data_IF_001701011701
#
_entry.id   IF_001701011701
#
_cell.length_a   1.000
_cell.length_b   1.000
_cell.length_c   1.000
_cell.angle_alpha   90.00
_cell.angle_beta   90.00
_cell.angle_gamma   90.00
#
_symmetry.space_group_name_H-M   'P 1'
#
loop_
_entity.id
_entity.type
_entity.pdbx_description
1 polymer ?
#
# COMPACT_ATOMS: atom_id res chain seq x y z
N UNK A 1 -37.59 -77.70 -30.33
CA UNK A 1 -38.01 -76.74 -29.36
C UNK A 1 -37.28 -75.83 -29.15
N UNK A 2 -36.69 -75.05 -29.88
CA UNK A 2 -35.52 -73.98 -29.72
C UNK A 2 -36.26 -72.51 -30.01
N UNK A 3 -35.78 -71.67 -28.35
CA UNK A 3 -36.16 -70.14 -28.16
C UNK A 3 -34.62 -69.81 -27.70
N UNK A 4 -35.03 -69.18 -29.27
CA UNK A 4 -33.96 -67.72 -29.57
C UNK A 4 -34.58 -66.80 -28.38
N UNK A 5 -33.44 -66.26 -27.73
CA UNK A 5 -33.23 -65.38 -27.18
C UNK A 5 -33.07 -64.10 -27.91
N UNK A 6 -34.10 -62.77 -27.64
CA UNK A 6 -33.39 -61.54 -28.28
C UNK A 6 -32.75 -60.45 -27.63
N UNK A 7 -31.92 -60.50 -26.89
CA UNK A 7 -31.40 -59.14 -26.39
C UNK A 7 -31.76 -57.82 -27.13
N UNK A 8 -32.55 -56.87 -26.78
CA UNK A 8 -32.73 -55.75 -27.06
C UNK A 8 -31.41 -54.70 -25.93
N UNK A 9 -30.50 -54.69 -27.37
CA UNK A 9 -29.31 -53.48 -26.20
C UNK A 9 -30.13 -51.77 -26.53
N UNK A 10 -30.43 -51.12 -25.12
CA UNK A 10 -30.96 -50.00 -25.38
C UNK A 10 -29.64 -49.20 -25.18
N UNK A 11 -29.73 -48.17 -26.27
CA UNK A 11 -28.35 -47.07 -26.33
C UNK A 11 -29.20 -45.84 -25.84
N UNK A 12 -28.39 -45.58 -24.14
CA UNK A 12 -29.04 -44.43 -23.56
C UNK A 12 -28.24 -43.55 -23.60
N UNK A 13 -28.53 -42.26 -24.96
CA UNK A 13 -27.93 -41.51 -25.60
C UNK A 13 -28.18 -40.40 -24.21
N UNK A 14 -26.56 -40.20 -23.34
CA UNK A 14 -26.67 -39.39 -22.16
C UNK A 14 -26.73 -37.60 -23.02
N UNK A 15 -27.45 -36.65 -23.68
CA UNK A 15 -26.94 -35.55 -23.94
C UNK A 15 -26.27 -34.66 -22.66
N UNK A 16 -24.97 -34.60 -23.03
CA UNK A 16 -24.46 -33.23 -22.35
C UNK A 16 -24.64 -32.18 -23.13
N UNK A 17 -25.17 -31.30 -22.48
CA UNK A 17 -25.60 -29.90 -22.40
C UNK A 17 -24.48 -29.11 -22.05
N UNK A 18 -23.22 -28.67 -23.07
CA UNK A 18 -22.46 -27.80 -22.61
C UNK A 18 -22.76 -26.49 -22.39
N UNK A 19 -23.04 -26.23 -21.07
CA UNK A 19 -23.31 -24.68 -21.43
C UNK A 19 -22.28 -23.55 -21.46
N UNK A 20 -22.31 -23.30 -22.37
CA UNK A 20 -20.72 -22.24 -22.37
C UNK A 20 -21.33 -21.09 -21.95
N UNK A 21 -20.74 -20.68 -21.10
CA UNK A 21 -20.57 -19.91 -20.03
C UNK A 21 -19.61 -19.02 -21.01
N UNK A 22 -20.34 -17.99 -21.37
CA UNK A 22 -19.69 -16.66 -22.16
C UNK A 22 -18.93 -16.01 -21.21
N UNK A 23 -17.70 -16.53 -20.73
CA UNK A 23 -17.28 -15.16 -19.84
C UNK A 23 -17.13 -13.70 -20.56
N UNK A 24 -17.71 -12.78 -19.88
CA UNK A 24 -17.51 -11.45 -20.05
C UNK A 24 -15.98 -11.31 -20.11
N UNK A 25 -15.19 -10.37 -21.03
CA UNK A 25 -13.86 -10.39 -20.72
C UNK A 25 -14.40 -8.64 -19.57
N UNK A 26 -13.76 -9.32 -18.72
CA UNK A 26 -13.74 -7.66 -17.37
C UNK A 26 -12.68 -6.73 -18.12
N UNK A 27 -13.55 -5.58 -18.46
CA UNK A 27 -12.97 -4.38 -18.78
C UNK A 27 -11.87 -4.29 -17.97
N UNK A 28 -10.66 -3.97 -18.06
CA UNK A 28 -9.59 -3.20 -17.08
C UNK A 28 -9.43 -1.72 -17.12
N UNK A 29 -9.89 -1.29 -16.59
CA UNK A 29 -10.40 0.43 -15.95
C UNK A 29 -8.90 0.92 -15.15
N UNK A 30 -8.37 2.03 -15.40
CA UNK A 30 -7.48 2.66 -14.69
C UNK A 30 -8.04 3.67 -13.73
N UNK A 31 -8.43 3.58 -12.45
CA UNK A 31 -9.26 4.24 -11.91
C UNK A 31 -8.24 5.26 -11.02
N UNK A 32 -7.22 5.30 -11.15
CA UNK A 32 -6.19 6.34 -10.28
C UNK A 32 -6.33 7.32 -10.96
N UNK A 33 -6.48 7.67 -12.47
CA UNK A 33 -6.42 9.05 -13.14
C UNK A 33 -7.79 9.84 -12.94
N UNK A 34 -7.52 11.08 -13.24
CA UNK A 34 -8.66 12.24 -12.72
C UNK A 34 -9.88 11.26 -13.67
N UNK A 35 -10.13 10.75 -14.64
CA UNK A 35 -11.16 9.87 -15.27
C UNK A 35 -10.75 8.41 -15.23
N UNK A 36 -11.98 7.75 -14.60
CA UNK A 36 -11.56 6.37 -15.54
C UNK A 36 -11.81 6.10 -16.70
N UNK A 37 -10.50 5.36 -17.15
CA UNK A 37 -10.12 5.10 -18.60
C UNK A 37 -9.98 3.36 -18.92
N UNK A 38 -10.47 3.24 -20.13
CA UNK A 38 -10.01 1.60 -20.40
C UNK A 38 -7.78 1.83 -20.45
N UNK A 39 -8.00 0.40 -19.74
CA UNK A 39 -5.75 0.38 -19.31
C UNK A 39 -5.50 0.46 -21.29
N UNK A 40 -6.16 0.40 -22.27
CA UNK A 40 -5.80 0.46 -23.45
C UNK A 40 -5.92 1.98 -24.50
N UNK A 41 -6.08 3.09 -23.66
CA UNK A 41 -6.57 4.20 -23.63
C UNK A 41 -5.65 4.79 -22.77
N UNK A 42 -5.13 4.17 -21.77
CA UNK A 42 -3.86 5.32 -21.11
C UNK A 42 -2.85 5.35 -21.70
N UNK A 43 -1.98 6.64 -21.75
CA UNK A 43 -0.76 7.37 -22.42
C UNK A 43 -0.11 6.22 -21.35
N UNK A 44 0.12 5.94 -20.47
CA UNK A 44 1.24 5.79 -19.39
C UNK A 44 1.30 4.55 -19.20
N UNK A 45 2.57 3.86 -18.98
CA UNK A 45 2.59 2.56 -18.75
C UNK A 45 2.28 2.48 -17.34
N UNK A 46 1.25 1.18 -17.35
CA UNK A 46 0.79 1.28 -16.24
C UNK A 46 0.70 -0.49 -16.14
N UNK A 47 0.58 -0.54 -15.14
CA UNK A 47 0.28 -2.35 -14.60
C UNK A 47 -0.63 -2.41 -13.52
N UNK A 48 -2.35 -2.71 -13.84
CA UNK A 48 -3.56 -3.16 -13.03
C UNK A 48 -3.37 -4.21 -12.26
N UNK A 49 -3.12 -4.51 -11.13
CA UNK A 49 -3.92 -5.85 -10.48
C UNK A 49 -5.45 -5.50 -9.98
N UNK A 50 -5.92 -6.48 -10.35
CA UNK A 50 -7.51 -6.18 -10.12
C UNK A 50 -7.91 -7.08 -8.78
N UNK A 51 -9.01 -7.08 -8.14
CA UNK A 51 -9.32 -7.75 -6.89
C UNK A 51 -9.02 -9.43 -7.24
N UNK A 52 -9.62 -9.78 -8.74
CA UNK A 52 -8.90 -11.18 -8.63
C UNK A 52 -7.41 -11.89 -8.30
N UNK A 53 -6.98 -10.81 -9.07
CA UNK A 53 -5.50 -11.17 -8.81
C UNK A 53 -5.39 -11.10 -7.32
N UNK A 54 -5.84 -9.97 -6.87
CA UNK A 54 -5.56 -9.60 -5.03
C UNK A 54 -5.52 -10.60 -4.37
N UNK A 55 -6.87 -11.47 -4.79
CA UNK A 55 -7.80 -12.36 -3.98
C UNK A 55 -7.36 -13.42 -3.80
N UNK A 56 -6.38 -14.30 -5.32
CA UNK A 56 -5.81 -15.22 -5.36
C UNK A 56 -4.27 -15.27 -4.34
N UNK A 57 -3.73 -14.19 -4.51
CA UNK A 57 -2.60 -14.30 -3.11
C UNK A 57 -2.94 -14.62 -2.00
N UNK A 58 -2.32 -15.69 -1.65
CA UNK A 58 -2.21 -16.60 0.08
C UNK A 58 -1.93 -15.00 1.21
N UNK A 59 -1.20 -14.09 0.82
CA UNK A 59 -0.66 -13.22 1.39
C UNK A 59 -0.80 -11.64 1.19
N UNK A 60 -1.48 -11.25 1.64
CA UNK A 60 -1.89 -10.06 1.94
C UNK A 60 -1.32 -8.63 2.32
N UNK A 61 -0.37 -8.66 1.61
CA UNK A 61 0.79 -7.19 1.12
C UNK A 61 1.29 -7.46 0.09
N UNK A 62 1.11 -6.16 -0.16
CA UNK A 62 1.46 -5.52 -1.45
C UNK A 62 2.95 -5.51 -1.71
N UNK A 63 4.12 -6.14 -0.93
CA UNK A 63 5.39 -6.23 -1.01
C UNK A 63 5.59 -7.48 -1.56
N UNK A 64 4.56 -8.67 -1.12
CA UNK A 64 4.17 -9.82 -1.85
C UNK A 64 3.79 -10.09 -3.73
N UNK A 65 2.94 -9.08 -4.30
CA UNK A 65 2.74 -8.66 -5.46
C UNK A 65 3.47 -7.95 -6.39
N UNK A 66 4.65 -7.63 -5.96
CA UNK A 66 5.68 -6.44 -6.30
C UNK A 66 6.14 -7.49 -7.87
N UNK A 67 6.57 -8.96 -7.44
CA UNK A 67 6.72 -9.73 -8.19
C UNK A 67 5.89 -9.82 -9.48
N UNK A 68 4.76 -9.29 -9.76
CA UNK A 68 3.97 -9.73 -10.49
C UNK A 68 4.01 -7.99 -11.59
N UNK A 69 4.77 -7.31 -10.91
CA UNK A 69 4.76 -5.90 -11.77
C UNK A 69 6.18 -6.05 -12.14
N UNK A 70 6.60 -5.74 -13.35
CA UNK A 70 7.70 -6.03 -13.83
C UNK A 70 8.59 -4.67 -13.76
N UNK A 71 9.65 -4.80 -13.81
CA UNK A 71 10.87 -3.92 -13.32
C UNK A 71 10.65 -3.26 -11.81
N UNK A 72 9.45 -3.58 -10.89
CA UNK A 72 9.10 -3.09 -9.72
C UNK A 72 10.09 -4.04 -8.77
N UNK A 73 10.48 -2.89 -7.74
CA UNK A 73 11.34 -3.29 -6.40
C UNK A 73 11.19 -3.09 -5.65
N UNK A 74 11.23 -3.18 -4.15
CA UNK A 74 11.40 -2.11 -2.69
C UNK A 74 12.38 -2.33 -1.86
N UNK A 75 13.11 -1.47 -1.15
CA UNK A 75 13.82 -1.51 -0.19
C UNK A 75 13.32 -1.55 1.25
N UNK A 76 13.30 -2.66 2.08
CA UNK A 76 12.87 -2.86 3.40
C UNK A 76 14.12 -2.26 4.85
N UNK A 77 13.68 -2.19 5.66
CA UNK A 77 14.59 -1.89 6.53
C UNK A 77 14.78 -3.12 7.18
N UNK A 78 14.05 -4.15 8.60
CA UNK A 78 14.39 -5.09 9.44
C UNK A 78 13.06 -5.96 8.82
N UNK A 79 11.83 -5.41 8.73
CA UNK A 79 10.52 -5.70 9.40
C UNK A 79 9.87 -5.64 7.47
N UNK A 80 9.58 -4.77 7.02
CA UNK A 80 8.47 -4.65 5.77
C UNK A 80 9.49 -3.58 4.62
N UNK A 81 8.75 -3.54 3.65
CA UNK A 81 9.07 -2.68 2.32
C UNK A 81 8.91 -1.11 2.87
N UNK A 82 9.34 -0.24 2.87
CA UNK A 82 9.26 0.72 2.91
C UNK A 82 9.23 2.01 1.84
N UNK A 83 10.26 1.46 0.97
CA UNK A 83 10.38 2.34 -0.55
C UNK A 83 10.12 1.53 -1.67
N UNK A 84 10.22 1.95 -2.52
CA UNK A 84 9.82 1.10 -3.80
C UNK A 84 10.56 2.17 -4.99
N UNK A 85 10.99 0.62 -5.94
CA UNK A 85 11.93 1.28 -6.87
C UNK A 85 11.46 0.90 -8.32
N UNK A 86 11.02 1.94 -8.85
CA UNK A 86 10.35 1.40 -10.40
C UNK A 86 11.71 1.58 -11.50
N UNK A 87 11.87 0.89 -11.99
CA UNK A 87 12.95 0.94 -13.14
C UNK A 87 14.11 1.27 -13.07
N UNK A 88 14.28 0.91 -11.48
CA UNK A 88 15.58 1.34 -10.98
C UNK A 88 16.18 2.73 -10.28
N UNK A 89 14.97 3.37 -9.92
CA UNK A 89 14.70 4.55 -9.53
C UNK A 89 14.31 4.40 -8.58
N UNK A 90 14.44 4.94 -7.40
CA UNK A 90 14.25 5.15 -6.30
C UNK A 90 15.60 4.77 -4.82
N UNK A 91 14.53 4.71 -3.58
CA UNK A 91 15.03 4.64 -2.28
C UNK A 91 16.03 3.09 -2.68
N UNK A 92 17.22 3.04 -1.98
CA UNK A 92 17.96 1.28 -2.02
C UNK A 92 17.91 1.09 -0.74
N UNK A 93 17.31 1.50 0.45
CA UNK A 93 17.53 1.50 1.52
C UNK A 93 16.16 1.57 2.52
N UNK A 94 15.74 0.59 3.74
CA UNK A 94 14.93 0.93 4.27
C UNK A 94 15.14 1.83 5.30
N UNK A 95 16.46 1.93 5.13
CA UNK A 95 17.37 3.15 6.56
C UNK A 95 17.29 4.20 6.22
N UNK A 96 16.69 4.43 4.96
CA UNK A 96 17.24 5.97 4.15
C UNK A 96 16.03 6.62 5.21
N UNK A 97 16.42 8.10 4.93
CA UNK A 97 15.65 9.21 5.87
C UNK A 97 14.90 9.97 4.75
N UNK A 98 14.74 9.55 3.16
CA UNK A 98 14.43 10.71 2.44
C UNK A 98 12.67 11.34 2.67
N UNK A 99 12.63 12.38 3.09
CA UNK A 99 11.09 13.24 3.11
C UNK A 99 10.31 12.78 1.61
N UNK A 100 10.91 13.19 0.57
CA UNK A 100 10.27 13.11 -0.34
C UNK A 100 10.63 11.57 -1.05
N UNK A 101 9.77 10.41 -1.43
CA UNK A 101 10.48 9.44 -2.08
C UNK A 101 10.30 9.54 -3.81
N UNK A 102 10.87 8.71 -4.06
CA UNK A 102 11.22 8.65 -5.92
C UNK A 102 9.70 8.34 -6.77
N UNK A 103 9.42 7.12 -5.61
CA UNK A 103 8.10 6.48 -6.03
C UNK A 103 7.04 6.98 -5.31
N UNK A 104 6.06 7.78 -5.74
CA UNK A 104 4.75 7.90 -4.64
C UNK A 104 3.93 6.62 -4.51
N UNK A 105 3.22 6.74 -3.46
CA UNK A 105 2.62 5.13 -2.55
C UNK A 105 1.50 5.99 -2.16
N UNK A 106 0.37 6.04 -2.97
CA UNK A 106 -1.18 6.00 -2.44
C UNK A 106 -1.87 5.20 -1.79
N UNK A 107 -3.14 5.72 -1.00
CA UNK A 107 -3.78 4.28 -0.81
C UNK A 107 -5.60 5.32 -0.72
N UNK A 108 -6.21 5.23 -1.76
CA UNK A 108 -7.33 6.22 -1.80
C UNK A 108 -7.25 7.78 -1.74
N UNK A 109 -6.13 7.82 -2.30
CA UNK A 109 -5.89 9.35 -2.74
C UNK A 109 -5.11 10.34 -1.23
N UNK A 110 -4.30 9.02 -0.43
CA UNK A 110 -4.03 9.54 1.26
C UNK A 110 -2.33 9.30 0.54
N UNK A 111 -1.39 10.14 0.58
CA UNK A 111 -0.17 10.22 0.34
C UNK A 111 0.79 9.47 2.02
N UNK A 112 1.32 8.38 1.10
CA UNK A 112 1.75 7.25 2.38
C UNK A 112 2.95 7.14 1.94
N UNK A 113 3.99 8.26 0.56
CA UNK A 113 5.01 7.85 0.07
C UNK A 113 6.21 7.51 1.58
N UNK A 114 6.96 6.70 1.19
CA UNK A 114 7.96 6.40 2.10
C UNK A 114 7.65 5.48 3.03
N UNK A 115 6.34 4.85 3.36
CA UNK A 115 5.96 4.14 4.10
C UNK A 115 4.78 3.13 3.71
N UNK A 116 5.85 2.72 2.74
CA UNK A 116 5.01 1.23 2.30
C UNK A 116 5.19 -0.31 2.96
N UNK A 117 5.67 0.19 4.25
CA UNK A 117 5.06 -1.11 5.37
C UNK A 117 3.50 -1.60 5.84
N UNK A 118 2.86 -0.06 5.74
CA UNK A 118 1.44 0.01 5.75
C UNK A 118 0.63 -1.08 4.74
N UNK A 119 1.17 -1.46 3.21
CA UNK A 119 0.48 -1.83 2.59
C UNK A 119 -0.55 -3.20 2.00
N UNK A 120 -1.36 -3.43 3.69
CA UNK A 120 -2.23 -4.79 3.31
C UNK A 120 -3.10 -4.52 1.90
N UNK A 121 -3.24 -5.73 1.62
CA UNK A 121 -4.04 -6.17 0.53
C UNK A 121 -5.67 -6.46 0.80
N UNK A 122 -5.43 -6.31 2.00
CA UNK A 122 -7.30 -7.02 2.42
C UNK A 122 -8.10 -5.76 2.48
N UNK A 123 -9.14 -6.03 1.46
CA UNK A 123 -10.16 -5.60 1.15
C UNK A 123 -10.14 -4.14 0.26
N UNK A 124 -9.14 -4.77 -0.57
CA UNK A 124 -8.90 -4.06 -1.74
C UNK A 124 -9.04 -4.14 -3.19
N UNK A 125 -9.54 -3.24 -3.76
CA UNK A 125 -10.32 -3.72 -5.43
C UNK A 125 -9.29 -2.91 -6.23
N UNK A 126 -8.36 -2.69 -6.00
CA UNK A 126 -7.45 -2.33 -7.32
C UNK A 126 -6.29 -1.77 -6.73
N UNK A 127 -5.07 -2.26 -7.65
CA UNK A 127 -3.74 -1.56 -6.83
C UNK A 127 -3.44 -1.54 -8.75
N UNK A 128 -2.92 -0.29 -8.88
CA UNK A 128 -1.93 0.20 -10.15
C UNK A 128 -0.84 0.86 -9.73
N UNK A 129 0.35 0.49 -10.46
CA UNK A 129 1.67 0.45 -10.87
C UNK A 129 1.59 1.61 -12.14
N UNK A 130 1.46 2.96 -11.58
CA UNK A 130 2.40 3.79 -13.08
C UNK A 130 3.91 3.83 -13.40
N UNK A 131 4.40 3.32 -14.33
CA UNK A 131 5.74 3.54 -14.07
C UNK A 131 6.25 5.00 -15.13
N UNK A 132 6.68 5.39 -14.61
CA UNK A 132 7.16 7.32 -15.36
C UNK A 132 6.65 8.26 -14.70
N UNK A 133 7.44 9.04 -14.67
CA UNK A 133 6.68 10.52 -13.85
C UNK A 133 5.18 10.86 -13.49
N UNK A 134 5.03 11.07 -12.90
CA UNK A 134 3.76 11.64 -12.41
C UNK A 134 3.39 12.31 -11.44
N UNK A 135 4.15 13.45 -11.27
CA UNK A 135 4.67 14.55 -10.49
C UNK A 135 3.79 15.69 -11.05
N UNK A 136 3.05 15.75 -12.21
CA UNK A 136 2.11 16.49 -12.64
C UNK A 136 0.16 15.85 -11.99
N UNK A 137 0.29 14.85 -11.63
CA UNK A 137 -1.10 14.32 -10.92
C UNK A 137 -0.86 14.63 -9.57
N UNK A 138 0.27 14.25 -8.83
CA UNK A 138 0.25 14.09 -7.37
C UNK A 138 0.93 14.76 -6.63
N UNK A 139 2.24 16.03 -7.46
CA UNK A 139 2.68 16.90 -7.23
C UNK A 139 4.08 16.35 -6.60
N UNK A 140 4.95 16.83 -5.68
CA UNK A 140 6.18 16.31 -5.35
C UNK A 140 7.10 15.19 -5.04
N UNK A 141 6.08 14.37 -4.74
CA UNK A 141 6.51 12.86 -5.01
C UNK A 141 6.41 12.09 -6.57
N UNK A 142 6.82 10.83 -6.83
CA UNK A 142 6.57 10.39 -7.66
C UNK A 142 7.54 10.48 -9.30
N UNK A 143 8.55 10.71 -9.23
CA UNK A 143 9.50 11.17 -9.90
C UNK A 143 9.51 9.52 -10.95
N UNK A 144 9.85 8.86 -10.55
CA UNK A 144 9.88 7.55 -11.00
C UNK A 144 8.62 6.53 -11.44
N UNK A 145 7.92 7.04 -10.62
CA UNK A 145 6.65 6.48 -10.91
C UNK A 145 5.87 6.66 -9.48
N UNK A 146 4.19 6.02 -9.57
CA UNK A 146 2.81 6.06 -8.74
C UNK A 146 2.27 4.39 -8.28
N UNK A 147 2.34 4.26 -6.94
CA UNK A 147 1.96 2.97 -6.68
C UNK A 147 0.74 3.95 -6.15
N UNK A 148 -0.75 3.06 -6.63
CA UNK A 148 -2.35 3.49 -6.04
C UNK A 148 -2.64 2.39 -5.96
N UNK A 149 -3.12 2.12 -4.65
CA UNK A 149 -4.19 1.37 -3.99
C UNK A 149 -5.27 2.22 -3.91
N UNK A 150 -6.69 1.33 -4.68
CA UNK A 150 -7.49 1.67 -4.21
C UNK A 150 -8.30 0.50 -3.38
N UNK A 151 -9.12 1.02 -2.51
CA UNK A 151 -10.15 -0.15 -1.39
C UNK A 151 -11.13 0.00 -1.72
N UNK A 152 -12.15 -1.60 -1.09
CA UNK A 152 -12.96 -1.54 -1.87
C UNK A 152 -14.12 -0.38 -1.30
N UNK A 153 -15.21 -0.16 -2.02
CA UNK A 153 -16.22 0.87 -1.15
C UNK A 153 -17.61 0.48 -0.53
N UNK A 154 -17.90 1.41 -0.06
CA UNK A 154 -19.42 1.65 0.61
C UNK A 154 -20.10 0.80 -0.60
N UNK A 155 -21.20 -0.41 -0.58
CA UNK A 155 -22.12 -0.56 -1.59
C UNK A 155 -23.34 -0.38 -1.26
N UNK A 156 -24.40 -0.26 -2.16
CA UNK A 156 -25.92 -0.16 -1.79
C UNK A 156 -26.83 -1.54 -1.46
N UNK A 157 -26.11 -2.70 -1.24
CA UNK A 157 -26.71 -3.87 -0.62
C UNK A 157 -25.50 -4.51 0.35
N UNK A 158 -26.24 -4.72 1.52
CA UNK A 158 -25.24 -5.10 2.36
C UNK A 158 -24.62 -6.56 1.83
N UNK A 159 -23.10 -6.27 1.81
CA UNK A 159 -22.56 -7.40 1.42
C UNK A 159 -21.05 -7.52 2.65
N UNK A 160 -20.58 -8.53 2.89
CA UNK A 160 -19.19 -8.93 3.68
C UNK A 160 -18.40 -10.32 3.32
N UNK A 161 -17.30 -9.81 3.66
CA UNK A 161 -16.37 -10.73 3.45
C UNK A 161 -15.53 -11.24 4.71
N UNK A 162 -15.04 -12.61 5.13
CA UNK A 162 -14.22 -13.05 6.02
C UNK A 162 -12.89 -13.46 5.78
N UNK A 163 -11.64 -13.39 6.24
CA UNK A 163 -10.89 -14.54 5.97
C UNK A 163 -10.03 -14.58 7.24
N UNK A 164 -9.65 -16.07 7.33
CA UNK A 164 -8.57 -16.86 8.52
C UNK A 164 -7.43 -17.27 7.64
N UNK A 165 -5.99 -17.33 7.91
CA UNK A 165 -5.30 -18.13 7.15
C UNK A 165 -4.44 -18.40 8.86
N UNK A 166 -4.39 -19.75 8.45
CA UNK A 166 -3.48 -20.35 9.36
C UNK A 166 -2.10 -20.87 8.61
N UNK A 167 -1.16 -20.84 8.69
CA UNK A 167 0.36 -21.56 8.73
C UNK A 167 1.63 -21.55 8.93
N UNK A 168 2.71 -22.25 8.68
CA UNK A 168 3.68 -22.17 9.53
C UNK A 168 4.17 -21.00 10.00
N UNK A 169 4.92 -21.28 11.33
CA UNK A 169 5.42 -20.26 11.76
C UNK A 169 4.63 -19.66 12.82
N UNK A 170 3.71 -20.17 13.23
CA UNK A 170 2.42 -19.27 13.88
C UNK A 170 1.58 -18.78 13.24
N UNK A 171 1.94 -18.63 12.50
CA UNK A 171 0.84 -17.78 11.05
C UNK A 171 -0.59 -17.56 11.28
N UNK A 172 -1.23 -16.86 11.52
CA UNK A 172 -2.80 -16.55 12.22
C UNK A 172 -2.99 -15.24 12.08
N UNK A 173 -3.48 -14.57 10.91
CA UNK A 173 -4.32 -13.95 10.31
C UNK A 173 -5.43 -14.35 9.93
N UNK A 174 -6.06 -12.96 10.17
CA UNK A 174 -7.91 -12.81 10.55
C UNK A 174 -7.98 -11.50 10.27
N UNK A 175 -9.31 -11.66 8.92
CA UNK A 175 -9.79 -10.12 8.36
C UNK A 175 -11.11 -10.36 8.31
N UNK A 176 -11.90 -9.23 8.60
CA UNK A 176 -13.56 -9.06 8.76
C UNK A 176 -13.65 -7.82 7.60
N UNK A 177 -14.31 -8.20 6.59
CA UNK A 177 -14.74 -6.55 5.70
C UNK A 177 -16.55 -6.69 5.76
N UNK A 178 -17.54 -5.42 5.78
CA UNK A 178 -18.56 -5.43 5.89
C UNK A 178 -19.04 -4.07 5.67
N UNK A 179 -20.29 -3.86 5.16
CA UNK A 179 -21.08 -3.06 4.82
C UNK A 179 -22.31 -2.32 3.92
N UNK A 180 -22.81 -1.84 3.61
CA UNK A 180 -23.88 -1.41 2.72
C UNK A 180 -25.06 0.04 3.58
N UNK A 181 -25.94 0.14 2.71
CA UNK A 181 -26.38 1.31 3.56
C UNK A 181 -27.27 0.83 4.70
N UNK A 182 -27.29 1.81 5.80
CA UNK A 182 -27.61 2.47 6.99
C UNK A 182 -28.67 2.09 7.21
N UNK A 183 -29.58 1.29 8.47
CA UNK A 183 -30.86 1.30 8.64
C UNK A 183 -32.00 2.61 8.98
N UNK A 184 -31.34 3.71 9.14
CA UNK A 184 -31.98 4.70 9.25
C UNK A 184 -32.09 6.19 8.17
N UNK A 185 -30.64 5.47 7.23
CA UNK A 185 -30.84 6.41 6.03
C UNK A 185 -30.05 5.78 4.54
N UNK A 186 -31.41 6.01 3.49
CA UNK A 186 -30.32 4.66 2.94
C UNK A 186 -29.65 5.91 1.72
N UNK A 187 -29.77 7.33 1.90
CA UNK A 187 -28.63 7.99 1.43
C UNK A 187 -27.28 7.97 2.06
N UNK A 188 -27.10 7.22 3.35
CA UNK A 188 -25.72 6.78 3.92
C UNK A 188 -25.00 4.92 3.36
N UNK A 189 -24.48 4.99 2.99
CA UNK A 189 -23.61 3.45 3.26
C UNK A 189 -22.19 3.80 3.89
N UNK A 190 -22.03 2.71 3.90
CA UNK A 190 -20.66 2.66 4.75
C UNK A 190 -19.62 1.40 4.83
N UNK A 191 -18.83 1.47 4.79
CA UNK A 191 -18.01 -0.11 4.70
C UNK A 191 -16.79 -0.08 5.77
N UNK A 192 -16.90 -1.46 7.13
CA UNK A 192 -16.12 -1.10 8.34
C UNK A 192 -15.29 -2.55 7.33
N UNK A 193 -13.54 -2.43 7.68
CA UNK A 193 -12.41 -3.39 7.34
C UNK A 193 -11.44 -3.35 8.41
N UNK A 194 -11.38 -4.24 9.14
CA UNK A 194 -10.56 -4.50 10.31
C UNK A 194 -9.73 -6.13 9.82
N UNK A 195 -7.99 -5.74 9.84
CA UNK A 195 -7.42 -6.80 9.45
C UNK A 195 -6.58 -6.84 11.00
N UNK A 196 -5.94 -8.01 11.17
CA UNK A 196 -5.02 -8.82 12.18
C UNK A 196 -3.97 -9.29 10.83
N UNK A 197 -2.73 -9.50 10.76
CA UNK A 197 -1.23 -10.31 10.50
C UNK A 197 -0.77 -10.37 11.73
N UNK A 198 -0.53 -11.73 11.81
CA UNK A 198 0.30 -12.23 12.84
C UNK A 198 1.22 -13.59 12.65
N UNK A 199 2.32 -13.76 12.93
CA UNK A 199 3.28 -14.64 12.58
C UNK A 199 4.51 -14.54 13.56
N UNK A 200 5.18 -15.77 14.51
CA UNK A 200 6.34 -15.71 14.92
C UNK A 200 7.25 -15.79 14.01
N UNK A 201 7.37 -15.70 12.61
CA UNK A 201 8.55 -15.71 11.56
C UNK A 201 9.40 -16.82 12.17
N UNK A 202 10.44 -16.95 11.27
CA UNK A 202 11.11 -18.37 11.12
C UNK A 202 12.75 -18.10 11.60
N UNK A 203 12.82 -16.78 11.90
CA UNK A 203 14.49 -16.17 12.73
C UNK A 203 13.97 -17.02 14.20
N UNK A 204 15.69 -17.25 14.67
CA UNK A 204 15.85 -17.67 15.66
C UNK A 204 17.01 -16.52 16.45
N UNK A 205 16.87 -16.09 17.46
CA UNK A 205 18.29 -15.87 18.24
C UNK A 205 18.68 -16.32 19.36
N UNK A 206 19.63 -17.18 18.89
CA UNK A 206 20.76 -18.45 19.83
C UNK A 206 21.09 -17.30 20.90
N UNK A 207 21.54 -16.58 21.10
CA UNK A 207 21.87 -15.83 22.38
C UNK A 207 20.93 -15.57 23.19
N UNK A 208 19.90 -14.98 23.01
CA UNK A 208 18.89 -14.66 23.65
C UNK A 208 17.55 -15.94 23.62
N UNK A 209 17.84 -17.01 23.11
CA UNK A 209 17.22 -17.94 23.02
C UNK A 209 15.95 -17.59 22.83
N UNK A 210 15.83 -16.56 21.98
CA UNK A 210 14.13 -16.44 21.60
C UNK A 210 13.83 -16.77 20.10
N UNK A 211 12.33 -17.47 19.85
CA UNK A 211 12.08 -17.81 18.61
C UNK A 211 11.39 -17.35 17.64
N UNK A 212 10.90 -16.01 17.72
CA UNK A 212 10.17 -14.96 17.19
C UNK A 212 11.05 -13.69 16.47
N UNK A 213 11.93 -13.80 16.26
CA UNK A 213 12.65 -12.38 16.32
C UNK A 213 12.52 -11.91 14.84
N UNK A 214 11.59 -12.20 14.11
CA UNK A 214 11.43 -12.06 12.84
C UNK A 214 9.76 -12.00 12.92
N UNK A 215 9.05 -11.48 14.18
CA UNK A 215 7.49 -11.71 14.15
C UNK A 215 7.33 -10.48 13.42
N UNK A 216 5.95 -10.76 13.23
CA UNK A 216 4.72 -9.45 12.63
C UNK A 216 3.80 -9.76 13.34
N UNK A 217 3.44 -8.71 13.81
CA UNK A 217 2.26 -8.12 14.70
C UNK A 217 1.74 -7.02 14.08
N UNK A 218 0.78 -7.28 13.32
CA UNK A 218 0.17 -5.78 12.50
C UNK A 218 -1.43 -5.84 12.39
N UNK A 219 -1.66 -4.53 12.89
CA UNK A 219 -3.73 -4.46 12.68
C UNK A 219 -3.38 -3.38 11.89
N UNK A 220 -4.92 -3.35 10.86
CA UNK A 220 -5.54 -2.71 10.14
C UNK A 220 -6.65 -2.05 10.34
N UNK A 221 -7.19 -1.29 10.56
CA UNK A 221 -8.44 -0.92 10.99
C UNK A 221 -9.03 0.46 9.44
N UNK A 222 -10.23 0.10 9.03
CA UNK A 222 -10.88 1.41 7.65
C UNK A 222 -12.13 1.45 7.71
N UNK A 223 -12.30 2.91 8.19
CA UNK A 223 -14.06 2.69 7.85
C UNK A 223 -14.03 4.18 6.91
N UNK A 224 -15.25 3.24 6.06
CA UNK A 224 -15.56 4.49 5.13
C UNK A 224 -16.95 4.62 5.06
N UNK A 225 -17.60 6.01 4.98
CA UNK A 225 -18.91 6.33 4.57
C UNK A 225 -18.98 7.23 3.40
N UNK A 226 -20.25 6.74 2.56
CA UNK A 226 -20.52 7.15 1.52
C UNK A 226 -21.83 7.99 2.10
N UNK A 227 -22.26 9.55 1.74
CA UNK A 227 -23.22 10.03 2.18
C UNK A 227 -23.71 11.59 0.42
N UNK A 228 -24.53 10.58 0.36
CA UNK A 228 -25.55 11.42 -1.14
C UNK A 228 -26.30 12.61 -0.30
N UNK A 229 -26.13 13.74 -0.07
CA UNK A 229 -26.19 14.53 0.63
C UNK A 229 -27.48 15.38 0.18
N UNK A 230 -27.22 15.26 -1.28
CA UNK A 230 -28.29 15.77 -2.41
C UNK A 230 -27.99 15.37 -3.78
N UNK A 231 -29.29 15.17 -4.45
CA UNK A 231 -29.01 14.86 -6.03
C UNK A 231 -27.78 15.02 -6.55
N UNK A 232 -27.41 15.77 -6.83
CA UNK A 232 -25.85 16.52 -7.14
C UNK A 232 -24.55 16.80 -6.25
N UNK A 233 -24.71 15.94 -4.74
CA UNK A 233 -23.99 16.08 -3.95
C UNK A 233 -23.33 14.89 -2.79
N UNK A 234 -22.31 14.61 -3.12
CA UNK A 234 -22.22 13.51 -2.46
C UNK A 234 -20.75 13.47 -1.84
N UNK A 235 -20.56 13.23 -0.62
CA UNK A 235 -19.63 13.26 0.30
C UNK A 235 -19.03 11.79 0.85
N UNK A 236 -17.69 11.92 0.58
CA UNK A 236 -17.00 10.62 1.32
C UNK A 236 -16.05 10.62 2.50
N UNK A 237 -16.25 9.68 3.14
CA UNK A 237 -15.38 10.46 4.31
C UNK A 237 -14.82 8.61 4.13
N UNK A 238 -13.45 8.51 5.18
CA UNK A 238 -12.33 7.68 5.39
C UNK A 238 -11.48 8.28 6.81
N UNK A 239 -11.27 7.07 7.45
CA UNK A 239 -10.57 6.60 8.62
C UNK A 239 -9.99 5.43 8.60
N UNK A 240 -8.68 5.30 8.83
CA UNK A 240 -7.90 4.84 9.20
C UNK A 240 -6.74 4.48 10.07
N UNK A 241 -6.48 3.95 10.79
CA UNK A 241 -5.77 3.31 11.68
C UNK A 241 -4.84 1.95 11.20
N UNK A 242 -3.40 2.10 11.50
CA UNK A 242 -2.42 0.76 10.98
C UNK A 242 -1.53 0.94 12.23
N UNK A 243 -1.18 0.18 12.70
CA UNK A 243 -0.18 -0.42 14.07
C UNK A 243 0.76 -1.32 13.59
N UNK A 244 1.61 -1.17 13.23
CA UNK A 244 2.87 -2.19 12.97
C UNK A 244 3.67 -2.79 14.37
N UNK A 245 3.86 -3.54 14.69
CA UNK A 245 4.73 -3.64 16.29
C UNK A 245 5.36 -5.02 15.56
N UNK A 246 6.35 -5.14 14.86
CA UNK A 246 7.32 -5.86 14.61
C UNK A 246 8.89 -5.24 15.21
N UNK A 247 9.50 -6.77 15.50
CA UNK A 247 10.90 -6.68 15.80
C UNK A 247 12.41 -6.49 14.90
N UNK A 248 13.06 -5.83 14.70
CA UNK A 248 13.94 -5.65 14.25
C UNK A 248 15.23 -6.48 14.77
N UNK A 249 15.12 -8.27 14.45
CA UNK A 249 16.63 -8.42 14.90
C UNK A 249 16.50 -10.02 13.58
N UNK A 250 16.99 -9.56 12.25
CA UNK A 250 16.95 -9.68 11.22
C UNK A 250 18.69 -10.48 10.67
N UNK A 251 19.25 -9.42 11.31
CA UNK A 251 20.76 -9.62 10.50
C UNK A 251 21.20 -10.49 10.83
N UNK A 252 22.33 -11.12 10.54
CA UNK A 252 23.38 -12.54 10.94
C UNK A 252 24.33 -11.90 10.84
N UNK A 253 25.74 -12.94 11.27
CA UNK A 253 26.88 -12.28 11.29
C UNK A 253 27.78 -13.44 9.96
N UNK A 254 26.62 -14.65 9.87
CA UNK A 254 27.11 -15.91 8.77
C UNK A 254 26.44 -15.97 7.71
N UNK A 255 25.42 -15.22 7.34
CA UNK A 255 24.01 -15.71 6.91
C UNK A 255 23.31 -16.29 6.83
N UNK A 256 23.18 -17.46 7.91
CA UNK A 256 22.61 -18.59 8.70
C UNK A 256 21.35 -17.21 9.10
N UNK A 257 20.07 -18.25 9.19
CA UNK A 257 18.91 -18.14 9.88
C UNK A 257 18.33 -17.94 11.18
N UNK A 258 19.77 -17.78 11.80
CA UNK A 258 20.21 -17.48 13.13
C UNK A 258 20.68 -15.98 13.90
N UNK A 259 20.07 -15.47 14.43
CA UNK A 259 20.41 -13.84 14.98
C UNK A 259 21.36 -14.39 16.32
N UNK A 260 22.39 -13.29 16.98
CA UNK A 260 23.36 -13.73 17.89
C UNK A 260 23.66 -12.49 18.57
N UNK A 261 22.39 -11.40 18.46
CA UNK A 261 22.43 -10.29 18.77
C UNK A 261 21.93 -10.02 20.10
N UNK A 262 22.52 -9.24 21.22
CA UNK A 262 22.30 -9.44 22.46
C UNK A 262 21.63 -7.94 22.60
N UNK A 263 21.14 -7.19 21.86
CA UNK A 263 20.30 -5.45 21.61
C UNK A 263 19.45 -5.85 20.67
N UNK A 264 18.29 -6.72 20.09
CA UNK A 264 17.22 -6.52 19.30
C UNK A 264 16.65 -5.76 19.42
N UNK A 265 16.08 -4.76 18.40
CA UNK A 265 15.49 -3.34 18.17
C UNK A 265 14.23 -3.73 17.46
N UNK A 266 13.60 -2.65 17.03
CA UNK A 266 12.30 -2.71 16.81
C UNK A 266 12.07 -2.01 15.21
N UNK A 267 11.22 -2.38 14.36
CA UNK A 267 10.69 -1.75 13.32
C UNK A 267 9.15 -1.66 13.23
N UNK A 268 8.53 -0.32 14.17
CA UNK A 268 7.18 -0.54 14.26
C UNK A 268 6.54 0.80 13.59
N UNK A 269 5.58 1.00 13.40
CA UNK A 269 4.54 1.98 12.97
C UNK A 269 3.51 2.17 13.00
N UNK A 270 3.02 3.60 13.70
CA UNK A 270 1.96 3.86 14.13
C UNK A 270 1.09 4.85 12.99
N UNK A 271 -0.17 4.61 12.09
CA UNK A 271 -0.58 5.70 11.05
C UNK A 271 -2.03 5.92 11.22
N UNK A 272 -2.42 6.94 11.76
CA UNK A 272 -3.50 7.45 11.46
C UNK A 272 -3.53 8.44 10.62
N UNK A 273 -4.66 7.81 10.09
CA UNK A 273 -5.59 8.92 8.58
C UNK A 273 -6.73 9.05 8.50
N UNK A 274 -7.49 10.33 8.02
CA UNK A 274 -8.28 11.14 7.66
C UNK A 274 -8.33 11.29 6.28
N UNK A 275 -9.31 11.05 5.49
CA UNK A 275 -9.83 11.76 4.76
C UNK A 275 -11.05 12.35 4.17
N UNK A 276 -11.69 13.35 3.52
CA UNK A 276 -12.61 13.98 3.03
C UNK A 276 -12.89 14.37 1.64
N UNK A 277 -14.02 14.05 0.97
CA UNK A 277 -13.86 13.91 -0.33
C UNK A 277 -15.36 14.43 -0.47
N UNK A 278 -15.67 15.69 -1.70
CA UNK A 278 -16.84 15.95 -1.62
C UNK A 278 -17.03 16.12 -3.27
N UNK A 279 -18.03 15.47 -3.60
CA UNK A 279 -18.59 15.86 -5.52
C UNK A 279 -19.60 16.51 -5.24
N UNK A 280 -19.33 17.70 -6.02
CA UNK A 280 -20.65 18.60 -6.62
C UNK A 280 -21.13 18.61 -8.37
N UNK A 281 -21.81 18.02 -8.77
CA UNK A 281 -22.55 17.82 -10.47
C UNK A 281 -23.17 19.11 -10.17
N UNK A 282 -22.59 19.57 -11.63
CA UNK A 282 -23.07 21.26 -12.37
C UNK A 282 -23.36 20.61 -13.48
N UNK A 283 -24.08 21.68 -14.39
CA UNK A 283 -24.25 21.59 -16.08
C UNK A 283 -22.85 21.34 -16.58
N UNK A 284 -22.10 20.15 -16.92
CA UNK A 284 -21.34 20.57 -18.36
C UNK A 284 -19.93 20.45 -17.18
N UNK A 285 -20.13 19.67 -15.87
CA UNK A 285 -18.52 19.53 -15.28
C UNK A 285 -18.60 19.19 -13.60
N UNK A 286 -18.17 18.25 -13.07
CA UNK A 286 -18.28 18.09 -11.76
C UNK A 286 -17.08 19.16 -10.73
N UNK A 287 -17.32 19.25 -9.83
CA UNK A 287 -16.55 20.01 -8.76
C UNK A 287 -16.08 18.95 -7.47
N UNK A 288 -14.95 18.55 -7.62
CA UNK A 288 -13.95 17.88 -6.63
C UNK A 288 -13.10 18.61 -5.68
N UNK A 289 -14.03 18.28 -4.25
CA UNK A 289 -12.87 18.73 -3.33
C UNK A 289 -12.16 17.66 -2.29
N UNK A 290 -10.76 17.57 -2.27
CA UNK A 290 -10.20 16.16 -1.67
C UNK A 290 -9.42 17.31 -0.53
N UNK A 291 -9.82 16.42 0.84
CA UNK A 291 -8.44 17.19 1.79
C UNK A 291 -8.43 15.45 2.48
N UNK A 292 -7.39 15.26 3.02
CA UNK A 292 -6.42 14.60 3.83
C UNK A 292 -5.59 14.93 4.60
N UNK A 293 -4.78 14.35 5.53
CA UNK A 293 -4.35 14.56 6.53
C UNK A 293 -3.50 13.15 7.38
N UNK A 294 -2.46 12.94 7.44
CA UNK A 294 -1.73 11.61 8.17
C UNK A 294 -1.06 12.49 9.08
N UNK A 295 -0.99 11.42 10.01
CA UNK A 295 -0.21 11.17 11.52
C UNK A 295 0.68 10.28 11.51
N UNK A 296 1.83 10.23 11.50
CA UNK A 296 2.77 8.71 11.36
C UNK A 296 3.88 8.86 12.81
N UNK A 297 4.20 7.84 13.75
CA UNK A 297 4.92 7.62 14.35
C UNK A 297 5.83 6.24 13.94
N UNK A 298 7.28 6.52 13.87
CA UNK A 298 7.82 5.41 12.89
C UNK A 298 9.07 5.34 14.05
N UNK A 299 9.36 3.98 14.67
CA UNK A 299 10.31 3.42 15.23
C UNK A 299 11.52 2.39 15.18
N UNK A 300 12.33 2.97 14.30
CA UNK A 300 13.50 1.31 13.63
C UNK A 300 14.53 1.86 14.70
N UNK A 301 14.60 0.48 15.29
CA UNK A 301 16.09 0.62 16.26
C UNK A 301 16.44 -0.90 16.05
N UNK A 302 17.64 -1.17 15.58
CA UNK A 302 18.40 -2.21 15.18
C UNK A 302 19.82 -2.58 16.51
N UNK A 303 20.52 -3.44 16.62
CA UNK A 303 22.03 -4.07 16.65
C UNK A 303 22.75 -4.03 15.77
N UNK A 304 23.39 -2.85 15.57
CA UNK A 304 24.16 -2.75 14.68
C UNK A 304 25.85 -3.39 14.46
N UNK A 305 26.11 -3.97 15.20
CA UNK A 305 26.81 -4.77 15.04
C UNK A 305 26.63 -6.62 14.88
N UNK A 306 25.10 -6.99 14.99
CA UNK A 306 24.47 -8.00 14.57
C UNK A 306 24.73 -9.47 15.91
N UNK A 307 25.55 -9.22 16.63
CA UNK A 307 26.25 -10.13 17.16
C UNK A 307 26.38 -10.01 18.66
N UNK A 308 27.09 -10.29 19.96
CA UNK A 308 27.13 -9.92 21.32
C UNK A 308 28.73 -9.64 21.21
N UNK A 309 29.44 -9.84 22.70
CA UNK A 309 30.65 -10.05 23.02
C UNK A 309 31.23 -11.05 22.74
N UNK A 310 30.44 -12.18 22.34
CA UNK A 310 31.51 -13.45 22.17
C UNK A 310 31.44 -13.36 20.54
N UNK A 311 30.84 -12.79 19.86
CA UNK A 311 30.66 -13.21 18.37
C UNK A 311 31.96 -12.15 17.83
N UNK A 312 32.46 -11.27 18.64
CA UNK A 312 33.63 -10.49 18.26
C UNK A 312 35.00 -10.37 18.53
N UNK A 313 34.60 -11.48 19.50
CA UNK A 313 36.51 -11.61 20.55
C UNK A 313 37.21 -12.15 19.60
N UNK A 314 38.21 -11.58 19.68
CA UNK A 314 39.06 -10.98 21.52
C UNK A 314 38.71 -8.96 21.28
N UNK A 315 38.21 -8.69 20.11
CA UNK A 315 37.49 -7.51 20.36
C UNK A 315 36.46 -7.20 20.69
N UNK A 316 36.31 -6.04 21.16
CA UNK A 316 35.13 -5.43 22.15
C UNK A 316 34.27 -4.72 21.05
N UNK A 317 33.78 -5.07 20.93
CA UNK A 317 32.18 -4.58 19.78
C UNK A 317 30.86 -4.84 19.78
N UNK A 318 30.29 -3.27 20.08
CA UNK A 318 29.04 -3.34 20.48
C UNK A 318 28.42 -1.79 19.65
N UNK A 319 27.35 -1.95 19.34
CA UNK A 319 26.73 -0.94 18.63
C UNK A 319 25.28 -0.79 18.65
N UNK A 320 24.54 -0.36 19.16
CA UNK A 320 23.29 0.27 18.58
C UNK A 320 22.73 1.51 18.19
N UNK A 321 21.92 1.32 17.32
CA UNK A 321 21.07 2.50 16.10
C UNK A 321 19.79 2.64 16.86
N UNK A 322 19.24 3.75 17.09
CA UNK A 322 17.79 4.07 16.98
C UNK A 322 17.32 5.35 16.56
N UNK A 323 16.41 5.12 15.76
CA UNK A 323 15.71 6.27 15.09
C UNK A 323 14.28 6.49 15.48
N UNK A 324 13.71 7.45 15.60
CA UNK A 324 12.42 7.96 16.04
C UNK A 324 11.79 9.09 14.82
N UNK A 325 10.53 9.06 14.12
CA UNK A 325 10.28 9.66 12.91
C UNK A 325 9.03 10.03 13.31
N UNK A 326 8.57 11.26 13.34
CA UNK A 326 7.51 11.86 13.65
C UNK A 326 6.95 12.42 12.38
N UNK A 327 5.83 12.02 12.04
CA UNK A 327 5.87 12.90 10.44
C UNK A 327 4.22 13.06 10.38
N UNK A 328 3.71 14.11 9.63
CA UNK A 328 2.58 15.02 9.60
C UNK A 328 2.47 15.11 8.24
N UNK A 329 0.88 15.01 7.55
CA UNK A 329 1.01 15.21 6.38
C UNK A 329 -0.03 16.20 6.38
N UNK A 330 -0.53 16.88 5.49
CA UNK A 330 -1.20 17.83 5.14
C UNK A 330 -2.18 17.83 3.45
N UNK A 331 -2.90 17.77 3.03
CA UNK A 331 -3.34 17.70 1.47
C UNK A 331 -4.70 18.63 1.54
N UNK A 332 -4.98 19.25 0.51
CA UNK A 332 -5.83 20.00 -0.36
C UNK A 332 -6.00 20.04 -1.67
N UNK A 333 -6.76 19.42 -2.04
CA UNK A 333 -6.88 19.62 -3.64
C UNK A 333 -8.50 20.12 -4.01
N UNK A 334 -8.33 20.92 -5.30
CA UNK A 334 -9.67 21.12 -5.89
C UNK A 334 -9.60 20.81 -7.17
N UNK A 335 -10.46 20.15 -7.78
CA UNK A 335 -10.69 19.76 -9.21
C UNK A 335 -11.90 20.24 -10.00
N UNK A 336 -11.46 20.42 -11.10
CA UNK A 336 -12.88 21.05 -12.09
C UNK A 336 -12.84 19.76 -13.12
N UNK A 337 -13.78 19.09 -13.26
CA UNK A 337 -13.76 18.12 -14.29
C UNK A 337 -14.91 18.17 -15.23
N UNK A 338 -14.53 18.37 -16.56
CA UNK A 338 -15.91 18.55 -17.21
C UNK A 338 -16.49 17.59 -17.04
N UNK A 339 -17.93 17.55 -18.05
CA UNK A 339 -18.67 15.98 -18.68
C UNK A 339 -17.91 15.11 -19.68
N UNK A 340 -18.10 13.53 -19.73
CA UNK A 340 -17.22 13.03 -20.99
C UNK A 340 -17.72 13.59 -22.46
N UNK A 341 -16.55 13.50 -23.33
CA UNK A 341 -17.14 13.70 -24.40
C UNK A 341 -18.50 12.90 -24.88
N UNK A 342 -19.44 13.85 -25.70
CA UNK A 342 -20.84 13.81 -26.38
C UNK A 342 -20.45 14.09 -27.76
N UNK A 343 -19.93 13.39 -28.81
CA UNK A 343 -20.16 13.75 -30.16
C UNK A 343 -21.85 13.83 -31.10
N UNK A 344 -22.73 13.70 -30.28
CA UNK A 344 -24.25 13.94 -30.68
C UNK A 344 -24.35 15.30 -30.14
N UNK A 345 -24.21 15.82 -28.77
CA UNK A 345 -24.07 16.90 -28.55
C UNK A 345 -23.19 18.29 -29.15
N UNK A 346 -21.88 17.57 -30.08
CA UNK A 346 -21.09 18.24 -30.50
C UNK A 346 -20.19 18.73 -29.34
N UNK A 347 -20.18 18.35 -28.23
CA UNK A 347 -19.08 18.54 -27.38
C UNK A 347 -18.03 17.40 -27.62
N UNK A 348 -16.34 18.01 -28.34
CA UNK A 348 -15.81 16.98 -28.76
C UNK A 348 -14.41 17.16 -27.80
N UNK A 349 -14.47 17.74 -27.10
CA UNK A 349 -13.52 18.26 -25.99
C UNK A 349 -13.86 17.35 -24.74
N UNK A 350 -12.61 17.25 -23.30
CA UNK A 350 -12.75 17.38 -22.26
C UNK A 350 -11.46 18.03 -21.43
N UNK A 351 -11.66 18.62 -20.35
CA UNK A 351 -10.79 19.06 -19.56
C UNK A 351 -10.37 18.84 -18.00
N UNK A 352 -9.50 18.67 -17.58
CA UNK A 352 -9.49 19.15 -16.37
C UNK A 352 -8.70 20.76 -15.99
N UNK A 353 -9.01 20.78 -14.71
CA UNK A 353 -8.51 21.69 -14.19
C UNK A 353 -8.27 21.60 -12.42
N UNK A 354 -6.82 22.14 -12.31
CA UNK A 354 -7.42 21.61 -10.52
C UNK A 354 -6.01 22.19 -10.39
N UNK A 355 -6.21 22.66 -8.40
CA UNK A 355 -5.44 23.56 -7.78
C UNK A 355 -5.14 22.18 -6.67
N UNK A 356 -4.10 22.69 -6.06
CA UNK A 356 -3.42 21.55 -4.56
C UNK A 356 -2.10 22.19 -3.85
N UNK A 357 -2.71 21.95 -2.66
CA UNK A 357 -1.68 22.31 -1.11
C UNK A 357 -1.39 20.76 -1.16
N UNK A 358 -0.19 20.56 -0.48
CA UNK A 358 0.85 19.94 0.56
C UNK A 358 1.85 20.09 0.94
N UNK A 359 1.26 20.37 2.32
CA UNK A 359 2.39 20.02 3.45
C UNK A 359 2.81 19.18 4.44
N UNK A 360 3.99 18.63 4.31
CA UNK A 360 4.88 17.69 5.15
C UNK A 360 5.59 18.04 5.79
N UNK A 361 5.46 17.71 7.47
CA UNK A 361 6.29 18.46 8.49
C UNK A 361 7.22 16.76 9.29
N UNK A 362 8.13 16.43 8.95
CA UNK A 362 8.70 15.80 9.59
C UNK A 362 9.83 15.70 10.39
N UNK A 363 9.87 14.95 11.44
CA UNK A 363 11.12 15.26 12.74
C UNK A 363 11.60 13.65 12.54
N UNK A 364 13.11 14.01 13.01
CA UNK A 364 13.39 12.69 13.10
C UNK A 364 14.92 13.26 14.09
N UNK A 365 14.69 11.89 15.55
CA UNK A 365 15.67 11.96 16.33
C UNK A 365 16.23 10.57 16.13
N UNK A 366 17.88 10.36 16.38
CA UNK A 366 18.46 9.33 15.26
C UNK A 366 19.82 9.24 16.67
N UNK A 367 20.01 8.17 17.41
CA UNK A 367 20.56 8.19 19.09
C UNK A 367 21.54 6.59 18.41
N UNK A 368 22.81 6.86 18.54
CA UNK A 368 23.73 5.55 18.35
C UNK A 368 24.32 5.88 19.50
N UNK A 369 24.51 4.60 19.96
CA UNK A 369 26.01 4.24 21.19
C UNK A 369 26.78 2.88 21.28
N UNK A 370 28.04 2.75 20.82
CA UNK A 370 28.81 1.90 20.81
C UNK A 370 29.94 1.68 21.81
N UNK A 371 30.42 0.94 21.38
CA UNK A 371 31.89 0.40 21.89
C UNK A 371 32.55 -0.50 21.34
N UNK A 372 34.15 0.03 21.38
CA UNK A 372 34.64 -0.45 20.20
C UNK A 372 36.34 -0.38 21.37
N UNK A 373 36.67 -2.07 21.29
CA UNK A 373 38.51 -1.74 21.66
C UNK A 373 39.28 -2.59 21.04
N UNK A 374 40.27 -2.93 21.20
CA UNK A 374 41.32 -3.91 20.82
C UNK A 374 42.23 -3.84 21.34
N UNK A 375 42.19 -5.39 21.78
CA UNK A 375 43.10 -6.19 23.15
C UNK A 375 44.18 -5.81 23.11
N UNK A 376 45.03 -5.04 21.76
CA UNK A 376 46.13 -4.75 21.89
C UNK A 376 46.34 -2.78 22.21
N UNK A 377 45.62 -2.58 22.05
CA UNK A 377 45.79 -0.98 22.85
C UNK A 377 45.27 -0.72 23.74
N UNK A 378 46.37 -0.83 24.46
CA UNK A 378 45.94 -0.65 25.95
C UNK A 378 45.53 0.85 27.18
N UNK A 379 44.82 1.17 25.91
CA UNK A 379 43.89 3.01 26.26
C UNK A 379 42.41 2.23 26.18
N UNK A 380 42.13 1.35 25.21
CA UNK A 380 40.42 0.70 24.59
C UNK A 380 40.11 0.39 26.10
N UNK A 381 38.88 0.03 25.92
CA UNK A 381 38.05 -0.02 24.98
C UNK A 381 37.60 1.55 24.66
N UNK A 382 37.37 2.40 23.98
CA UNK A 382 36.19 3.31 23.50
C UNK A 382 35.02 3.64 23.28
N UNK A 383 34.03 4.07 24.07
CA UNK A 383 32.49 4.00 23.86
C UNK A 383 32.22 5.44 23.60
N UNK A 384 31.46 5.33 21.85
CA UNK A 384 30.89 6.58 21.20
C UNK A 384 29.43 6.35 21.41
N UNK A 385 29.31 7.89 21.68
CA UNK A 385 27.33 8.34 21.86
C UNK A 385 27.13 9.70 20.77
N UNK A 386 26.24 9.07 19.89
CA UNK A 386 25.69 9.98 19.03
C UNK A 386 24.44 10.12 19.08
N UNK A 387 23.93 11.64 19.27
CA UNK A 387 22.39 12.01 19.34
C UNK A 387 22.24 13.30 17.66
N UNK A 388 21.55 13.08 16.80
CA UNK A 388 21.21 13.67 15.95
C UNK A 388 19.37 14.19 15.70
N UNK A 389 18.96 15.36 15.58
CA UNK A 389 17.45 15.53 15.48
C UNK A 389 17.31 16.29 14.15
N UNK A 390 16.98 16.06 13.11
CA UNK A 390 16.81 16.91 12.14
C UNK A 390 14.94 17.14 11.87
N UNK A 391 14.70 18.11 11.53
CA UNK A 391 13.05 18.63 11.12
C UNK A 391 13.41 19.15 9.67
N UNK A 392 12.48 18.68 8.95
CA UNK A 392 12.24 19.00 7.46
C UNK A 392 10.51 19.27 7.24
N UNK A 393 10.66 20.40 6.82
CA UNK A 393 9.39 21.02 6.51
C UNK A 393 9.21 21.20 4.86
N UNK A 394 8.29 20.93 4.40
CA UNK A 394 7.79 21.70 2.86
C UNK A 394 6.27 21.84 2.72
N UNK A 395 6.09 23.02 2.02
CA UNK A 395 4.81 23.10 1.48
C UNK A 395 4.95 23.49 0.15
N UNK A 396 4.10 22.83 -0.77
CA UNK A 396 3.71 22.67 -2.19
C UNK A 396 2.46 22.92 -2.71
N UNK A 397 1.96 24.03 -3.56
CA UNK A 397 0.88 24.89 -3.99
C UNK A 397 1.39 24.16 -5.45
N UNK A 398 0.29 23.50 -6.36
CA UNK A 398 -0.23 23.58 -7.87
C UNK A 398 -1.20 23.64 -8.59
N UNK A 399 -1.08 24.27 -9.63
CA UNK A 399 -1.85 24.25 -10.48
C UNK A 399 -1.28 23.47 -11.68
N UNK A 400 -2.55 22.65 -12.19
CA UNK A 400 -2.01 21.34 -13.47
C UNK A 400 -3.69 21.66 -13.87
N UNK A 401 -3.74 21.03 -15.28
CA UNK A 401 -4.50 20.82 -16.40
C UNK A 401 -4.59 20.04 -17.15
N UNK A 402 -5.05 19.36 -17.85
CA UNK A 402 -5.10 18.56 -19.12
C UNK A 402 -6.55 18.96 -20.14
N UNK A 403 -6.04 19.23 -21.20
CA UNK A 403 -7.94 18.93 -22.18
C UNK A 403 -7.29 18.34 -23.52
N UNK A 404 -8.25 17.30 -23.65
CA UNK A 404 -8.05 16.14 -24.40
C UNK A 404 -9.56 16.83 -25.71
N UNK A 405 -8.66 17.20 -27.39
CA UNK A 405 -9.76 17.40 -28.33
C UNK A 405 -9.69 16.14 -29.05
N UNK A 406 -11.12 15.44 -29.00
CA UNK A 406 -11.12 15.07 -29.75
C UNK A 406 -11.59 14.90 -31.70
N UNK A 407 -10.96 14.86 -32.28
CA UNK A 407 -11.47 14.87 -33.53
C UNK A 407 -12.52 13.54 -34.60
N UNK A 408 -12.39 12.63 -33.36
CA UNK A 408 -13.47 11.69 -34.49
C UNK A 408 -13.19 10.80 -32.80
N UNK A 409 -14.23 9.66 -32.82
CA UNK A 409 -14.38 8.76 -32.01
C UNK A 409 -13.00 8.01 -31.66
N UNK A 410 -11.99 7.96 -32.01
CA UNK A 410 -10.91 7.02 -32.77
C UNK A 410 -9.22 7.63 -32.77
N UNK A 411 -9.80 9.15 -32.84
CA UNK A 411 -8.39 10.21 -32.94
C UNK A 411 -8.52 11.47 -32.04
N UNK A 412 -7.79 11.79 -30.99
CA UNK A 412 -7.53 12.95 -30.43
C UNK A 412 -6.36 13.44 -29.49
N UNK A 413 -6.24 14.45 -29.52
CA UNK A 413 -4.68 15.14 -28.87
C UNK A 413 -5.50 15.57 -27.41
#
# INVERSE_FOLDING_TARGET
MNITYRKYFSFFFIFFSVTVFSQTIEEIVVKGDWREKNVLEEDSSVVVLNNQIIESQPIKHFENLSYLVPNLNFAASDSRARHFQIRGIGERSGYERTPNSAVGFLIDDIDYSGQGGIATTFDVDQIEVHRGPQGSRIGSNALAGLIYIRTKEPTEVFEGTSEVTLGSYGTRNAGIAFGGPTQFNDDISYRLALRQDYSDGFRKNLYSGKSNTSKKDEDTYRLKINWKLRDKTKLKFMITQIDLDDPADIWTIDGSLNTLSDRPGMDSQKTNAFSMKIFNTFDGYELQSITSTTDTDVVLSYDADWGNADSHAPFTYDYFSATLRERETFSQEFRLISDPVDFDSNKNYEWVLGISYFDIKEMNLKNDDGIYGDPSDPFGPYASESSSSSYFSSDNFSIFGNLNYFFTKSFST
#
